data_IF_916117693052
#
_entry.id   IF_916117693052
#
_cell.length_a   1.000
_cell.length_b   1.000
_cell.length_c   1.000
_cell.angle_alpha   90.00
_cell.angle_beta   90.00
_cell.angle_gamma   90.00
#
_symmetry.space_group_name_H-M   'P 1'
#
loop_
_entity.id
_entity.type
_entity.pdbx_description
1 polymer ?
#
# COMPACT_ATOMS: atom_id res chain seq x y z
N UNK A 1 -14.19 12.15 18.63
CA UNK A 1 -14.95 10.90 17.71
C UNK A 1 -14.19 9.99 17.37
N UNK A 2 -14.19 8.69 18.04
CA UNK A 2 -13.79 7.62 16.94
C UNK A 2 -14.28 7.24 16.13
N UNK A 3 -13.34 7.01 15.22
CA UNK A 3 -13.09 7.42 13.48
C UNK A 3 -15.04 6.71 13.00
N UNK A 4 -15.09 7.47 12.53
CA UNK A 4 -16.73 7.06 11.30
C UNK A 4 -16.32 6.41 10.50
N UNK A 5 -16.68 5.11 10.20
CA UNK A 5 -16.43 4.08 9.22
C UNK A 5 -16.43 4.92 7.82
N UNK A 6 -16.19 4.51 7.17
CA UNK A 6 -16.27 5.35 5.33
C UNK A 6 -17.42 4.40 4.94
N UNK A 7 -18.41 5.27 4.43
CA UNK A 7 -19.45 5.19 3.68
C UNK A 7 -19.70 4.27 2.53
N UNK A 8 -18.59 4.13 2.07
CA UNK A 8 -17.90 2.82 1.06
C UNK A 8 -16.18 2.74 1.10
N UNK A 9 -16.17 1.36 0.89
CA UNK A 9 -14.75 1.03 0.78
C UNK A 9 -13.99 1.26 -0.33
N UNK A 10 -12.95 1.41 -0.19
CA UNK A 10 -11.82 2.44 -1.06
C UNK A 10 -10.35 1.29 -1.01
N UNK A 11 -9.57 1.29 -2.44
CA UNK A 11 -9.09 0.88 -2.38
C UNK A 11 -7.34 0.69 -1.59
N UNK A 12 -7.58 1.87 -1.00
CA UNK A 12 -6.21 1.98 0.30
C UNK A 12 -7.27 2.49 1.84
N UNK A 13 -8.60 2.10 1.74
CA UNK A 13 -9.05 1.80 2.79
C UNK A 13 -9.24 3.51 3.63
N UNK A 14 -10.05 2.96 4.66
CA UNK A 14 -9.76 4.01 5.48
C UNK A 14 -8.86 4.58 6.78
N UNK A 15 -8.15 5.53 6.95
CA UNK A 15 -7.14 5.90 7.56
C UNK A 15 -7.27 6.77 8.78
N UNK A 16 -7.48 6.49 9.98
CA UNK A 16 -7.46 7.11 11.31
C UNK A 16 -6.52 6.95 12.42
N UNK A 17 -5.80 8.07 12.33
CA UNK A 17 -4.54 8.73 13.10
C UNK A 17 -4.89 9.45 14.40
N UNK A 18 -3.85 8.60 15.71
CA UNK A 18 -3.98 9.44 16.63
C UNK A 18 -2.32 9.00 17.35
N UNK A 19 -2.24 10.26 18.26
CA UNK A 19 -0.64 9.90 18.97
C UNK A 19 -0.89 9.64 20.45
N UNK A 20 0.02 8.66 21.09
CA UNK A 20 0.37 7.78 21.85
C UNK A 20 1.42 8.24 22.31
N UNK A 21 1.48 9.25 23.09
CA UNK A 21 2.80 10.10 23.51
C UNK A 21 3.69 10.63 22.03
N UNK A 22 4.61 9.39 21.91
CA UNK A 22 5.54 9.92 20.57
C UNK A 22 5.31 9.18 19.54
N UNK A 23 4.51 7.96 19.33
CA UNK A 23 4.01 7.15 18.63
C UNK A 23 3.03 7.50 17.67
N UNK A 24 3.27 7.90 16.45
CA UNK A 24 1.60 7.82 15.52
C UNK A 24 1.25 6.71 15.72
N UNK A 25 -0.23 6.10 16.21
CA UNK A 25 -1.19 4.54 15.83
C UNK A 25 -2.03 5.42 14.49
N UNK A 26 -2.31 4.31 13.59
CA UNK A 26 -3.19 4.53 12.61
C UNK A 26 -3.59 3.45 12.61
N UNK A 27 -4.98 3.52 12.31
CA UNK A 27 -6.35 2.01 12.30
C UNK A 27 -6.53 2.40 10.85
N UNK A 28 -6.20 1.65 9.92
CA UNK A 28 -6.89 1.67 8.50
C UNK A 28 -7.78 0.25 8.66
N UNK A 29 -8.83 0.30 7.65
CA UNK A 29 -10.07 0.02 7.98
C UNK A 29 -10.68 0.48 6.39
N UNK A 30 -11.79 -0.45 6.31
CA UNK A 30 -12.86 -0.68 4.56
C UNK A 30 -12.17 -0.37 3.42
N UNK A 31 -10.64 -1.07 3.23
CA UNK A 31 -10.56 -2.16 2.30
C UNK A 31 -10.97 -2.74 1.19
N UNK A 32 -11.39 -2.58 0.22
CA UNK A 32 -11.93 -3.21 -1.18
C UNK A 32 -11.27 -5.04 -1.03
N UNK A 33 -11.89 -5.72 -0.96
CA UNK A 33 -11.48 -7.36 -1.06
C UNK A 33 -10.88 -7.80 -2.09
N UNK A 34 -10.94 -6.50 -3.22
CA UNK A 34 -10.07 -7.01 -5.25
C UNK A 34 -8.63 -7.07 -4.74
N UNK A 35 -8.04 -6.03 -3.46
CA UNK A 35 -6.62 -5.53 -4.07
C UNK A 35 -5.55 -7.01 -3.28
N UNK A 36 -4.61 -6.97 -3.75
CA UNK A 36 -3.98 -7.74 -3.59
C UNK A 36 -3.49 -7.75 -2.02
N UNK A 37 -3.14 -8.03 -0.72
CA UNK A 37 -2.71 -8.09 0.60
C UNK A 37 -1.12 -7.68 -0.04
N UNK A 38 -0.43 -8.33 -0.54
CA UNK A 38 0.70 -8.22 -1.24
C UNK A 38 1.31 -8.22 -2.60
N UNK A 39 2.69 -8.18 -3.04
CA UNK A 39 2.85 -8.28 -4.15
C UNK A 39 3.23 -9.92 -4.89
N UNK A 40 3.39 -10.47 -3.55
CA UNK A 40 2.74 -11.88 -3.77
C UNK A 40 1.64 -12.74 -4.38
N UNK A 41 0.80 -11.78 -4.42
CA UNK A 41 -0.60 -11.62 -4.67
C UNK A 41 -1.44 -12.87 -3.64
N UNK A 42 -1.12 -12.51 -2.42
CA UNK A 42 -1.42 -12.88 -1.28
C UNK A 42 -3.43 -11.96 -0.80
N UNK A 43 -4.16 -12.86 -0.78
CA UNK A 43 -5.56 -12.71 -0.19
C UNK A 43 -5.61 -11.61 0.53
N UNK A 44 -6.63 -10.92 1.31
CA UNK A 44 -7.48 -10.27 2.11
C UNK A 44 -8.60 -10.08 1.84
N UNK A 45 -9.63 -9.98 3.25
CA UNK A 45 -10.91 -10.07 2.82
C UNK A 45 -11.42 -8.25 2.91
N UNK A 46 -12.46 -7.99 2.95
CA UNK A 46 -13.28 -6.55 3.22
C UNK A 46 -13.34 -6.51 4.97
N UNK A 47 -12.89 -7.15 5.48
CA UNK A 47 -12.82 -7.55 7.11
C UNK A 47 -11.11 -6.95 7.54
N UNK A 48 -10.41 -7.11 6.47
CA UNK A 48 -8.98 -6.70 7.04
C UNK A 48 -9.10 -5.65 8.21
N UNK A 49 -8.20 -5.10 8.90
CA UNK A 49 -7.76 -3.93 9.77
C UNK A 49 -6.32 -4.34 10.05
N UNK A 50 -5.71 -3.47 9.80
CA UNK A 50 -4.08 -3.32 9.86
C UNK A 50 -3.70 -1.76 10.95
N UNK A 51 -3.29 -2.07 11.91
CA UNK A 51 -2.84 -1.40 13.60
C UNK A 51 -1.62 -0.79 13.27
N UNK A 52 -1.16 0.15 12.50
CA UNK A 52 0.35 1.05 11.93
C UNK A 52 0.74 1.40 13.47
N UNK A 53 1.89 1.32 14.10
CA UNK A 53 2.59 1.97 14.86
C UNK A 53 3.91 3.00 14.34
N UNK A 54 4.33 4.16 13.87
CA UNK A 54 5.36 4.57 13.37
C UNK A 54 5.89 5.65 14.81
N UNK A 55 6.82 4.84 15.66
CA UNK A 55 7.66 5.54 17.12
C UNK A 55 8.95 6.26 16.41
N UNK A 56 9.31 6.83 16.34
CA UNK A 56 10.64 7.83 16.01
C UNK A 56 11.95 6.89 17.26
N UNK A 57 12.99 6.54 16.74
CA UNK A 57 14.28 6.26 17.22
C UNK A 57 15.54 6.82 17.38
N UNK A 58 15.27 8.25 16.53
CA UNK A 58 16.42 9.19 16.12
C UNK A 58 16.09 10.11 14.88
N UNK A 59 16.52 11.15 14.49
CA UNK A 59 16.28 11.90 13.69
C UNK A 59 15.99 11.60 12.37
N UNK A 60 16.38 10.55 11.99
CA UNK A 60 17.14 9.79 10.51
C UNK A 60 16.36 8.00 10.55
N UNK A 61 15.33 7.77 11.13
CA UNK A 61 15.24 6.26 11.51
C UNK A 61 14.33 6.60 12.57
N UNK A 62 12.73 5.38 12.32
CA UNK A 62 11.75 5.15 12.85
C UNK A 62 11.24 3.58 12.92
N UNK A 63 11.09 3.28 14.04
CA UNK A 63 10.19 1.50 13.99
C UNK A 63 8.70 1.70 13.43
N UNK A 64 8.65 0.99 13.00
CA UNK A 64 7.36 0.32 11.81
C UNK A 64 6.85 -0.45 12.62
N UNK A 65 5.69 -1.11 13.15
CA UNK A 65 4.73 -2.00 13.58
C UNK A 65 3.99 -2.20 12.72
N UNK A 66 3.30 -2.77 12.15
CA UNK A 66 1.72 -2.88 12.08
C UNK A 66 0.88 -4.73 12.32
N UNK A 67 0.08 -4.57 13.06
CA UNK A 67 -1.03 -5.55 13.06
C UNK A 67 -1.70 -5.88 12.44
N UNK A 68 -1.57 -7.39 11.77
CA UNK A 68 -2.74 -7.62 10.40
C UNK A 68 -3.80 -8.32 11.24
N UNK A 69 -4.97 -7.89 11.09
CA UNK A 69 -6.26 -8.59 11.54
C UNK A 69 -6.96 -9.00 10.54
N UNK A 70 -7.67 -10.03 9.73
CA UNK A 70 -8.87 -10.00 8.75
C UNK A 70 -8.91 -11.42 9.60
N UNK A 71 -10.00 -11.92 10.33
CA UNK A 71 -10.61 -13.25 10.46
C UNK A 71 -11.61 -14.18 9.58
N UNK A 72 -11.57 -13.60 8.35
CA UNK A 72 -12.01 -14.46 7.03
C UNK A 72 -10.59 -15.27 6.90
N UNK A 73 -9.42 -14.82 7.11
CA UNK A 73 -8.09 -14.74 6.44
C UNK A 73 -7.42 -15.42 7.06
N UNK A 74 -6.76 -15.27 8.23
CA UNK A 74 -6.17 -15.61 9.44
C UNK A 74 -6.57 -16.13 10.63
N UNK A 75 -6.35 -17.14 11.25
CA UNK A 75 -7.08 -17.91 12.31
C UNK A 75 -6.32 -16.92 13.67
N UNK A 76 -5.87 -15.84 13.59
CA UNK A 76 -5.27 -14.68 14.60
C UNK A 76 -4.25 -13.85 13.97
N UNK A 77 -4.66 -12.37 14.37
CA UNK A 77 -3.94 -11.15 14.18
C UNK A 77 -2.55 -11.57 14.11
N UNK A 78 -1.58 -10.90 13.45
CA UNK A 78 -0.42 -11.29 13.35
C UNK A 78 0.82 -9.86 13.31
N UNK A 79 2.08 -9.88 13.64
CA UNK A 79 2.52 -8.43 13.08
C UNK A 79 3.69 -8.15 12.08
N UNK A 80 3.25 -7.38 11.71
CA UNK A 80 5.03 -6.90 10.98
C UNK A 80 6.11 -5.88 11.79
N UNK A 81 7.15 -6.03 11.95
CA UNK A 81 8.05 -5.18 12.23
C UNK A 81 9.47 -4.80 11.36
N UNK A 82 9.52 -3.51 10.98
CA UNK A 82 10.73 -3.09 11.05
C UNK A 82 11.41 -1.57 10.70
N UNK A 83 12.30 -1.57 11.22
CA UNK A 83 13.16 -0.28 11.15
C UNK A 83 12.67 0.27 9.58
N UNK A 84 12.56 1.83 9.39
CA UNK A 84 12.09 2.60 8.19
C UNK A 84 12.95 3.65 8.40
N UNK A 85 13.78 4.27 7.15
CA UNK A 85 15.05 4.84 7.10
C UNK A 85 14.41 6.05 6.73
N UNK A 86 15.45 7.10 6.87
CA UNK A 86 15.42 8.58 6.19
C UNK A 86 15.72 8.53 4.75
N UNK A 87 15.37 8.13 3.62
CA UNK A 87 16.06 8.23 1.90
C UNK A 87 16.50 9.92 2.47
N UNK A 88 17.88 9.90 2.10
CA UNK A 88 18.78 10.61 1.69
C UNK A 88 19.28 11.26 0.10
N UNK A 89 18.81 12.63 -0.16
CA UNK A 89 19.10 13.15 -1.61
C UNK A 89 18.64 14.53 -1.98
N UNK A 90 18.92 14.81 -3.33
CA UNK A 90 18.23 15.86 -3.59
C UNK A 90 16.54 15.73 -4.11
N UNK A 91 16.33 13.90 -4.71
CA UNK A 91 15.34 13.85 -5.38
C UNK A 91 14.25 12.78 -4.24
N UNK A 92 15.18 13.08 -3.17
CA UNK A 92 14.15 12.07 -1.79
C UNK A 92 13.08 12.38 -1.21
N UNK A 93 11.87 12.25 -2.41
CA UNK A 93 10.47 12.47 -2.01
C UNK A 93 9.68 11.40 -2.90
N UNK A 94 8.61 11.23 -1.19
CA UNK A 94 7.44 10.01 -2.29
C UNK A 94 7.01 10.66 -3.29
N UNK A 95 7.30 9.70 -4.06
CA UNK A 95 6.46 9.74 -5.49
C UNK A 95 5.11 9.02 -5.58
N UNK A 96 4.57 9.58 -6.16
CA UNK A 96 3.05 8.89 -6.23
C UNK A 96 2.88 8.00 -7.53
N UNK A 97 2.39 6.64 -6.70
CA UNK A 97 2.94 5.44 -7.72
C UNK A 97 1.21 4.98 -7.74
N UNK A 98 0.92 5.01 -9.78
CA UNK A 98 -0.56 4.72 -10.09
C UNK A 98 -0.15 3.29 -11.05
N UNK A 99 -0.44 2.00 -10.13
CA UNK A 99 -0.74 1.07 -10.81
C UNK A 99 -1.84 1.18 -12.72
N UNK A 100 -1.14 1.33 -13.40
CA UNK A 100 -2.07 1.81 -14.74
C UNK A 100 -1.90 0.49 -15.41
N UNK A 101 -3.59 -0.23 -15.47
CA UNK A 101 -3.85 -1.64 -16.21
C UNK A 101 -3.23 -1.48 -17.27
N UNK A 102 -2.33 -2.55 -17.76
CA UNK A 102 -1.85 -3.23 -19.18
C UNK A 102 -0.43 -2.54 -18.87
N UNK A 103 -0.22 -1.73 -17.89
CA UNK A 103 1.29 -1.33 -18.07
C UNK A 103 2.43 -1.85 -18.66
N UNK A 104 2.42 -3.03 -17.56
CA UNK A 104 3.26 -4.44 -18.34
C UNK A 104 3.42 -4.56 -19.83
N UNK A 105 2.46 -4.37 -20.61
CA UNK A 105 2.22 -4.71 -22.12
C UNK A 105 3.04 -3.49 -22.81
N UNK A 106 2.25 -2.18 -22.34
CA UNK A 106 2.77 -1.27 -22.87
C UNK A 106 4.47 -0.95 -23.14
N UNK A 107 4.95 -1.53 -21.56
CA UNK A 107 6.64 -0.84 -21.61
C UNK A 107 7.31 -2.29 -22.37
N UNK A 108 6.77 -3.88 -22.13
CA UNK A 108 7.61 -5.30 -22.21
C UNK A 108 6.95 -5.68 -23.61
N UNK A 109 5.45 -5.46 -23.55
CA UNK A 109 4.79 -6.22 -24.50
C UNK A 109 5.52 -6.69 -25.66
N UNK A 110 6.39 -5.55 -26.52
CA UNK A 110 7.19 -6.07 -27.66
C UNK A 110 8.29 -7.08 -27.74
N UNK A 111 8.17 -7.25 -26.55
CA UNK A 111 9.63 -7.94 -25.91
C UNK A 111 9.08 -9.41 -25.96
N UNK A 112 7.49 -9.74 -26.17
CA UNK A 112 6.86 -11.25 -25.76
C UNK A 112 7.27 -12.33 -27.16
N UNK A 113 7.66 -13.24 -27.26
CA UNK A 113 7.80 -14.19 -28.60
C UNK A 113 6.91 -14.18 -29.53
N UNK A 114 6.40 -13.34 -30.39
CA UNK A 114 5.54 -13.76 -31.20
C UNK A 114 4.81 -12.31 -31.06
N UNK A 115 4.95 -11.23 -31.12
CA UNK A 115 4.49 -9.83 -30.84
C UNK A 115 4.60 -9.84 -32.55
N UNK A 116 3.93 -9.60 -33.39
CA UNK A 116 3.71 -9.12 -34.17
C UNK A 116 3.92 -7.09 -33.83
N UNK A 117 5.13 -6.49 -34.15
CA UNK A 117 5.58 -5.49 -34.05
C UNK A 117 4.02 -4.29 -34.22
N UNK A 118 3.66 -4.27 -33.49
CA UNK A 118 2.65 -2.74 -33.19
C UNK A 118 2.93 -1.79 -32.78
N UNK A 119 3.57 -1.01 -34.33
CA UNK A 119 4.14 0.25 -33.54
C UNK A 119 3.33 1.00 -32.68
N UNK A 120 3.78 1.21 -31.74
CA UNK A 120 2.65 2.45 -30.99
C UNK A 120 2.61 3.49 -31.46
N UNK A 121 1.13 3.69 -31.54
CA UNK A 121 0.95 4.91 -32.18
C UNK A 121 0.39 5.82 -30.93
N UNK A 122 2.01 6.58 -30.61
CA UNK A 122 2.65 7.51 -29.57
C UNK A 122 1.65 8.48 -29.98
N UNK A 123 1.28 8.58 -30.96
CA UNK A 123 0.85 10.71 -31.79
C UNK A 123 -0.36 11.10 -31.03
N UNK A 124 -0.65 10.76 -30.04
CA UNK A 124 -1.82 11.48 -29.51
C UNK A 124 -2.47 11.65 -28.02
N UNK A 125 -0.86 11.36 -26.88
CA UNK A 125 -0.83 11.86 -25.35
C UNK A 125 0.02 12.59 -25.01
N UNK A 126 -0.29 13.64 -25.52
CA UNK A 126 -0.18 15.52 -25.74
C UNK A 126 -0.73 16.35 -25.94
#
# INVERSE_FOLDING_TARGET
RPGTRAELPSWMGYSVGRWEGETLVVLVTDQVAETWFDASGNYHSDLLTVTERYTPLGKDHMKYEAVIDDPKVFTRPWTIEMNLYRRKGVDARILEYKCVEFAEDAVYGHLRKGAESVEPSVKNLF
#
